data_IF_461092440541
#
_entry.id   IF_461092440541
#
_cell.length_a   1.000
_cell.length_b   1.000
_cell.length_c   1.000
_cell.angle_alpha   90.00
_cell.angle_beta   90.00
_cell.angle_gamma   90.00
#
_symmetry.space_group_name_H-M   'P 1'
#
loop_
_entity.id
_entity.type
_entity.pdbx_description
1 polymer ?
#
# COMPACT_ATOMS: atom_id res chain seq x y z
N UNK A 1 10.83 -1.84 -22.82
CA UNK A 1 9.44 -2.27 -22.60
C UNK A 1 8.04 -0.74 -22.72
N UNK A 2 7.67 -1.28 -24.09
CA UNK A 2 6.26 -0.45 -24.32
C UNK A 2 5.48 -0.32 -22.67
N UNK A 3 5.42 0.44 -22.67
CA UNK A 3 4.52 1.17 -21.12
C UNK A 3 3.43 0.30 -21.15
N UNK A 4 3.24 -0.79 -19.74
CA UNK A 4 2.10 -0.49 -19.31
C UNK A 4 1.12 0.61 -18.77
N UNK A 5 0.00 1.00 -18.14
CA UNK A 5 -0.79 1.54 -17.78
C UNK A 5 0.06 2.28 -16.85
N UNK A 6 0.20 3.91 -16.85
CA UNK A 6 0.52 5.00 -15.93
C UNK A 6 -0.11 5.68 -14.94
N UNK A 7 -0.58 6.15 -13.96
CA UNK A 7 1.07 5.28 -12.85
C UNK A 7 0.83 4.11 -12.95
N UNK A 8 2.05 3.08 -12.44
CA UNK A 8 2.11 1.95 -12.44
C UNK A 8 2.70 1.46 -10.73
N UNK A 9 2.51 0.93 -10.11
CA UNK A 9 3.20 -0.21 -8.94
C UNK A 9 3.69 -0.82 -9.68
N UNK A 10 5.20 -1.24 -9.22
CA UNK A 10 5.55 -2.73 -9.63
C UNK A 10 5.55 -3.90 -8.37
N UNK A 11 5.56 -5.19 -8.37
CA UNK A 11 4.82 -6.14 -7.11
C UNK A 11 5.60 -6.71 -6.90
N UNK A 12 6.85 -7.07 -6.62
CA UNK A 12 7.77 -8.18 -6.78
C UNK A 12 7.30 -9.43 -5.40
N UNK A 13 7.58 -10.51 -5.53
CA UNK A 13 7.72 -11.86 -4.64
C UNK A 13 8.77 -11.88 -4.88
N UNK A 14 9.16 -12.05 -3.20
CA UNK A 14 10.52 -12.91 -3.32
C UNK A 14 10.55 -14.08 -2.80
N UNK A 15 11.38 -15.18 -3.43
CA UNK A 15 10.72 -16.55 -3.58
C UNK A 15 11.60 -17.20 -2.70
N UNK A 16 12.87 -16.65 -1.85
CA UNK A 16 13.86 -17.15 -0.87
C UNK A 16 12.96 -18.33 0.88
N UNK A 17 11.82 -18.27 0.38
CA UNK A 17 11.48 -18.79 1.74
C UNK A 17 12.04 -18.64 3.24
N UNK A 18 12.32 -19.28 3.19
CA UNK A 18 13.20 -18.57 4.71
C UNK A 18 14.06 -17.43 5.12
N UNK A 19 14.53 -17.01 3.87
CA UNK A 19 15.42 -16.18 3.74
C UNK A 19 15.06 -14.98 3.11
N UNK A 20 13.71 -15.04 2.78
CA UNK A 20 12.93 -13.92 2.14
C UNK A 20 12.67 -12.44 2.60
N UNK A 21 13.59 -11.63 1.97
CA UNK A 21 14.17 -10.32 2.63
C UNK A 21 15.65 -10.21 2.90
N UNK A 22 16.20 -11.59 2.61
CA UNK A 22 18.16 -11.55 2.70
C UNK A 22 18.50 -10.72 1.79
N UNK A 23 18.17 -10.98 0.32
CA UNK A 23 18.29 -10.28 -0.87
C UNK A 23 18.15 -8.85 -1.16
N UNK A 24 17.99 -8.23 -1.64
CA UNK A 24 17.13 -7.39 -2.31
C UNK A 24 17.43 -6.62 -4.04
N UNK A 25 16.24 -6.76 -4.56
CA UNK A 25 16.57 -6.10 -6.13
C UNK A 25 16.69 -4.35 -6.22
N UNK A 26 15.95 -4.15 -5.08
CA UNK A 26 15.35 -2.52 -4.73
C UNK A 26 16.19 -1.91 -4.34
N UNK A 27 17.06 -0.77 -5.11
CA UNK A 27 17.75 0.22 -4.22
C UNK A 27 18.01 1.75 -5.50
N UNK A 28 18.54 2.43 -5.44
CA UNK A 28 18.89 3.86 -6.26
C UNK A 28 18.37 3.43 -7.15
N UNK A 29 19.26 2.81 -8.03
CA UNK A 29 19.03 2.50 -9.23
C UNK A 29 17.82 1.82 -9.72
N UNK A 30 16.90 0.99 -9.25
CA UNK A 30 16.03 0.57 -9.59
C UNK A 30 14.59 1.78 -9.56
N UNK A 31 14.83 2.69 -8.16
CA UNK A 31 13.85 3.52 -7.72
C UNK A 31 13.67 4.62 -9.04
N UNK A 32 15.10 5.05 -9.46
CA UNK A 32 15.25 6.19 -10.70
C UNK A 32 14.63 5.32 -12.17
N UNK A 33 15.39 3.89 -12.24
CA UNK A 33 14.86 3.40 -13.24
C UNK A 33 13.05 3.58 -13.61
N UNK A 34 12.45 2.63 -12.79
CA UNK A 34 10.74 2.63 -12.81
C UNK A 34 10.34 3.91 -12.38
N UNK A 35 11.36 4.75 -11.71
CA UNK A 35 10.71 6.46 -12.15
C UNK A 35 10.58 6.75 -13.44
N UNK A 36 11.21 6.86 -14.13
CA UNK A 36 11.76 7.12 -15.26
C UNK A 36 10.67 6.83 -16.44
N UNK A 37 10.53 5.23 -16.33
CA UNK A 37 9.31 4.31 -17.27
C UNK A 37 7.51 4.82 -16.62
N UNK A 38 7.36 5.66 -15.81
CA UNK A 38 6.15 6.33 -15.33
C UNK A 38 5.50 5.59 -14.01
N UNK A 39 6.71 4.95 -13.23
CA UNK A 39 6.42 3.65 -12.18
C UNK A 39 6.24 5.18 -10.51
N UNK A 40 5.45 4.70 -9.88
CA UNK A 40 5.39 5.46 -8.23
C UNK A 40 5.41 4.65 -7.80
N UNK A 41 5.61 3.28 -7.21
CA UNK A 41 6.35 2.56 -6.45
C UNK A 41 6.71 1.42 -6.11
N UNK A 42 6.77 0.62 -5.52
CA UNK A 42 7.27 -0.60 -5.34
C UNK A 42 6.00 -1.30 -4.05
N UNK A 43 6.00 -2.62 -4.45
CA UNK A 43 5.79 -3.05 -3.12
C UNK A 43 5.88 -4.74 -3.58
N UNK A 44 7.16 -5.04 -1.91
CA UNK A 44 7.34 -6.57 -2.00
C UNK A 44 7.44 -6.94 -0.91
N UNK A 45 7.49 -8.19 -0.44
CA UNK A 45 7.71 -8.90 0.57
C UNK A 45 9.19 -9.22 1.12
N UNK A 46 10.39 -8.79 -0.33
CA UNK A 46 11.85 -9.07 0.03
C UNK A 46 12.37 -7.27 0.77
N UNK A 47 13.62 -7.46 0.45
CA UNK A 47 14.46 -6.39 0.90
C UNK A 47 14.25 -4.97 0.12
N UNK A 48 14.75 -3.79 0.92
CA UNK A 48 15.52 -2.29 -0.32
C UNK A 48 16.60 -1.93 0.52
N UNK A 49 17.37 -1.26 -0.17
CA UNK A 49 18.35 -1.04 0.35
C UNK A 49 18.59 1.04 -0.36
N UNK A 50 19.68 1.76 0.06
CA UNK A 50 19.88 2.73 -0.63
C UNK A 50 18.18 4.48 -0.29
N UNK A 51 18.02 3.91 0.62
CA UNK A 51 16.58 4.75 0.64
C UNK A 51 16.44 5.98 0.95
N UNK A 52 17.51 6.96 1.19
CA UNK A 52 18.09 8.43 0.80
C UNK A 52 18.32 8.44 0.08
N UNK A 53 19.02 7.90 -1.17
CA UNK A 53 19.21 8.29 -2.37
C UNK A 53 18.04 7.51 -3.31
N UNK A 54 16.69 7.08 -2.96
CA UNK A 54 15.38 6.34 -3.68
C UNK A 54 15.25 8.22 -4.62
N UNK A 55 14.71 8.13 -5.75
CA UNK A 55 13.82 8.69 -6.87
C UNK A 55 12.95 9.42 -6.44
N UNK A 56 13.03 10.75 -6.07
CA UNK A 56 11.99 11.37 -5.42
C UNK A 56 10.42 11.57 -6.09
N UNK A 57 9.86 10.98 -4.54
CA UNK A 57 8.75 10.49 -4.97
C UNK A 57 8.29 9.30 -5.84
N UNK A 58 8.95 8.66 -5.17
CA UNK A 58 9.37 6.99 -5.61
C UNK A 58 8.78 6.24 -4.08
N UNK A 59 7.74 5.67 -4.20
CA UNK A 59 7.76 4.87 -2.83
C UNK A 59 7.53 3.62 -2.82
N UNK A 60 7.85 3.16 -1.26
CA UNK A 60 8.15 1.43 -1.23
C UNK A 60 7.32 0.82 -0.04
N UNK A 61 6.73 -0.34 0.18
CA UNK A 61 6.24 -1.24 0.87
C UNK A 61 7.11 -2.31 1.00
N UNK A 62 7.94 -2.48 1.96
CA UNK A 62 8.90 -3.40 1.66
C UNK A 62 8.67 -4.65 2.95
N UNK A 63 9.73 -6.11 2.86
CA UNK A 63 9.43 -6.82 4.03
C UNK A 63 10.41 -6.29 4.69
N UNK A 64 11.79 -5.28 4.28
CA UNK A 64 12.75 -5.27 5.33
C UNK A 64 14.04 -4.45 4.28
N UNK A 65 14.23 -3.78 5.34
CA UNK A 65 15.84 -2.70 5.04
C UNK A 65 17.25 -3.90 5.16
N UNK A 66 18.01 -3.80 3.99
CA UNK A 66 19.39 -4.43 3.76
C UNK A 66 20.07 -4.23 3.79
N UNK A 67 21.49 -3.77 3.23
CA UNK A 67 22.86 -3.60 2.72
C UNK A 67 23.16 -4.00 1.56
N UNK A 68 22.68 -4.80 1.31
CA UNK A 68 23.37 -5.20 -0.25
C UNK A 68 22.23 -6.35 -0.95
N UNK A 69 22.62 -5.85 -2.43
CA UNK A 69 21.44 -6.94 -3.50
C UNK A 69 21.80 -8.47 -3.43
N UNK A 70 22.61 -8.66 -2.48
CA UNK A 70 23.28 -10.80 -2.18
C UNK A 70 23.36 -10.91 -4.10
N UNK A 71 22.82 -12.05 -4.08
CA UNK A 71 22.55 -12.30 -5.65
C UNK A 71 21.90 -13.07 -5.91
N UNK A 72 20.54 -11.70 -6.05
CA UNK A 72 18.76 -11.55 -6.86
C UNK A 72 18.95 -12.29 -8.12
N UNK A 73 18.40 -12.57 -8.75
CA UNK A 73 17.84 -12.85 -9.99
C UNK A 73 16.11 -12.99 -10.38
N UNK A 74 16.06 -12.72 -11.23
CA UNK A 74 14.35 -12.62 -11.98
C UNK A 74 14.01 -13.99 -12.21
N UNK A 75 13.19 -14.63 -11.46
CA UNK A 75 12.65 -15.70 -11.53
C UNK A 75 11.55 -16.04 -12.40
N UNK A 76 10.59 -14.77 -12.79
CA UNK A 76 9.12 -15.09 -13.46
C UNK A 76 9.10 -13.73 -13.64
N UNK A 77 8.22 -13.32 -14.69
CA UNK A 77 7.12 -11.75 -14.96
C UNK A 77 6.23 -11.65 -15.27
N UNK A 78 4.94 -10.95 -14.89
CA UNK A 78 3.77 -11.06 -15.40
C UNK A 78 3.14 -12.05 -15.10
N UNK A 79 3.56 -12.70 -13.87
CA UNK A 79 2.56 -14.01 -13.22
C UNK A 79 2.04 -13.20 -12.10
N UNK A 80 1.07 -13.68 -11.48
CA UNK A 80 0.34 -13.94 -10.05
C UNK A 80 1.43 -13.48 -9.17
N UNK A 81 1.39 -12.80 -8.11
CA UNK A 81 1.98 -13.05 -6.91
C UNK A 81 1.96 -13.02 -5.77
N UNK A 82 1.76 -13.28 -4.70
CA UNK A 82 1.50 -13.17 -3.28
C UNK A 82 2.34 -12.79 -2.41
N UNK A 83 1.72 -11.37 -1.62
CA UNK A 83 2.52 -10.54 -1.12
C UNK A 83 2.12 -10.05 0.45
N UNK A 84 2.93 -10.75 1.29
CA UNK A 84 2.20 -10.44 2.97
C UNK A 84 0.79 -11.26 2.51
N UNK A 85 0.25 -12.47 2.32
CA UNK A 85 -1.41 -12.22 2.35
C UNK A 85 -1.90 -11.89 0.89
N UNK A 86 -1.42 -10.77 0.49
CA UNK A 86 -2.59 -10.25 -0.93
C UNK A 86 -1.81 -10.92 -1.92
N UNK A 87 -2.69 -11.15 -2.85
CA UNK A 87 -2.52 -11.99 -4.03
C UNK A 87 -2.62 -10.46 -5.05
N UNK A 88 -2.17 -10.49 -6.25
CA UNK A 88 -1.89 -9.46 -7.66
C UNK A 88 -1.56 -10.33 -8.48
N UNK A 89 -2.34 -9.76 -9.75
CA UNK A 89 -2.61 -9.83 -10.74
C UNK A 89 -1.90 -8.70 -11.85
N UNK A 90 -1.25 -8.73 -12.79
CA UNK A 90 -0.79 -7.78 -13.62
C UNK A 90 -1.88 -7.21 -14.59
N UNK A 91 -2.48 -5.77 -14.03
CA UNK A 91 -3.51 -4.95 -14.26
C UNK A 91 -4.26 -4.79 -12.95
N UNK A 92 -3.72 -5.27 -11.70
CA UNK A 92 -4.80 -4.75 -10.65
C UNK A 92 -4.67 -3.83 -10.59
N UNK A 93 -5.70 -3.46 -9.64
CA UNK A 93 -5.78 -1.86 -9.63
C UNK A 93 -5.72 -1.77 -7.74
N UNK A 94 -4.79 -0.80 -6.98
CA UNK A 94 -3.61 -1.16 -6.07
C UNK A 94 -3.90 0.44 -5.20
N UNK A 95 -4.30 0.20 -4.50
CA UNK A 95 -4.20 1.41 -3.02
C UNK A 95 -3.14 0.84 -2.23
N UNK A 96 -2.04 1.70 -1.93
CA UNK A 96 -1.34 1.32 -0.88
C UNK A 96 -1.23 2.58 -0.71
N UNK A 97 -0.33 2.59 1.16
CA UNK A 97 -0.41 4.30 1.48
C UNK A 97 0.67 3.35 2.88
N UNK A 98 1.26 4.57 3.73
CA UNK A 98 1.73 3.60 4.96
C UNK A 98 1.27 2.71 5.90
N UNK A 99 0.18 2.33 5.90
CA UNK A 99 -0.65 1.20 6.86
C UNK A 99 -0.62 0.36 5.94
N UNK A 100 -0.24 0.02 4.35
CA UNK A 100 0.01 -1.69 3.96
C UNK A 100 -0.88 -1.09 2.51
N UNK A 101 -1.11 -1.90 1.83
CA UNK A 101 -1.23 -2.20 0.68
C UNK A 101 -2.76 -3.36 0.67
N UNK A 102 -3.84 -2.51 -0.35
CA UNK A 102 -4.46 -3.51 -1.15
C UNK A 102 -4.89 -3.48 -2.74
N UNK A 103 -5.70 -4.69 -3.43
CA UNK A 103 -6.14 -4.78 -3.64
C UNK A 103 -7.78 -4.30 -4.49
N UNK A 104 -7.76 -3.16 -5.05
CA UNK A 104 -9.33 -2.81 -5.25
C UNK A 104 -10.05 -3.34 -6.49
N UNK A 105 -11.25 -3.99 -5.89
CA UNK A 105 -11.98 -4.16 -7.56
C UNK A 105 -12.14 -3.15 -8.17
N UNK A 106 -12.08 -3.08 -9.41
CA UNK A 106 -12.66 -2.29 -10.48
C UNK A 106 -14.30 -1.75 -10.03
N UNK A 107 -15.11 -2.46 -10.00
CA UNK A 107 -16.42 -2.42 -9.68
C UNK A 107 -16.38 -1.65 -8.33
N UNK A 108 -15.85 -1.42 -7.47
CA UNK A 108 -15.74 -0.54 -5.88
C UNK A 108 -15.06 0.65 -6.32
N UNK A 109 -14.39 1.16 -7.66
CA UNK A 109 -13.61 2.50 -7.48
C UNK A 109 -14.37 3.55 -7.81
N UNK A 110 -15.77 3.62 -8.30
CA UNK A 110 -16.47 4.81 -8.50
C UNK A 110 -17.37 4.77 -7.58
N UNK A 111 -17.43 3.99 -6.10
CA UNK A 111 -18.32 3.99 -5.44
C UNK A 111 -17.51 4.60 -3.71
N UNK A 112 -16.42 4.20 -3.77
CA UNK A 112 -14.82 4.50 -3.21
C UNK A 112 -15.58 6.24 -2.23
N UNK A 113 -15.32 7.50 -3.34
CA UNK A 113 -15.46 8.56 -2.57
C UNK A 113 -16.83 8.87 -1.83
N UNK A 114 -17.53 8.11 -2.18
CA UNK A 114 -18.97 8.36 -1.42
C UNK A 114 -19.03 7.65 -0.31
N UNK A 115 -18.17 6.46 -0.09
CA UNK A 115 -18.14 5.76 1.01
C UNK A 115 -17.02 6.56 2.20
N UNK A 116 -16.07 6.82 1.34
CA UNK A 116 -14.89 7.45 2.37
C UNK A 116 -16.02 8.65 3.23
N UNK A 117 -16.56 9.55 2.09
CA UNK A 117 -17.18 10.87 2.78
C UNK A 117 -18.42 10.30 4.12
N UNK A 118 -19.13 8.78 3.97
CA UNK A 118 -19.78 8.25 4.46
C UNK A 118 -19.68 7.88 5.89
N UNK A 119 -18.59 7.38 5.70
CA UNK A 119 -17.58 7.12 6.73
C UNK A 119 -16.67 8.12 7.78
N UNK A 120 -16.55 9.36 7.17
CA UNK A 120 -16.01 10.49 7.70
C UNK A 120 -17.35 10.97 8.42
N UNK A 121 -17.92 11.09 8.10
CA UNK A 121 -19.63 11.44 8.58
C UNK A 121 -19.64 10.76 9.87
N UNK A 122 -19.68 9.55 9.67
CA UNK A 122 -20.20 8.67 10.93
C UNK A 122 -19.09 8.77 11.75
N UNK A 123 -17.69 8.88 11.74
CA UNK A 123 -16.43 8.64 12.54
C UNK A 123 -16.45 10.40 13.41
N UNK A 124 -17.40 11.27 12.41
CA UNK A 124 -16.73 12.69 13.25
C UNK A 124 -17.79 12.85 14.12
N UNK A 125 -18.66 12.49 14.26
CA UNK A 125 -19.78 11.88 15.54
C UNK A 125 -18.97 11.49 16.95
N UNK A 126 -18.37 10.52 16.63
CA UNK A 126 -17.53 10.11 17.71
C UNK A 126 -16.75 10.76 18.47
N UNK A 127 -15.95 11.69 16.78
CA UNK A 127 -14.19 11.65 17.14
C UNK A 127 -14.45 13.17 17.57
N UNK A 128 -15.85 14.12 17.71
CA UNK A 128 -15.97 15.55 17.93
C UNK A 128 -16.39 15.28 19.46
N UNK A 129 -17.11 14.70 19.72
CA UNK A 129 -17.50 14.10 21.75
C UNK A 129 -16.24 13.44 21.91
N UNK A 130 -15.55 12.92 21.57
CA UNK A 130 -14.10 12.30 22.35
C UNK A 130 -13.21 13.60 22.62
N UNK A 131 -13.18 14.03 21.82
CA UNK A 131 -12.05 15.79 21.76
C UNK A 131 -12.94 16.70 22.75
N UNK A 132 -14.21 16.53 23.02
CA UNK A 132 -14.47 17.46 23.85
C UNK A 132 -14.75 17.40 25.30
N UNK A 133 -14.69 18.46 26.11
CA UNK A 133 -14.67 18.01 27.52
C UNK A 133 -15.57 17.61 27.69
N UNK A 134 -15.60 16.88 29.29
CA UNK A 134 -16.35 16.20 29.56
C UNK A 134 -17.42 14.80 28.98
N UNK A 135 -16.17 13.87 27.94
CA UNK A 135 -16.14 12.97 27.61
C UNK A 135 -16.92 11.73 28.83
N UNK A 136 -17.54 11.10 28.59
CA UNK A 136 -18.02 10.25 29.63
C UNK A 136 -18.46 8.55 28.57
N UNK A 137 -18.79 7.40 28.95
CA UNK A 137 -19.12 6.14 28.49
C UNK A 137 -20.38 6.08 28.29
N UNK A 138 -21.59 7.26 28.74
CA UNK A 138 -23.23 7.22 27.96
C UNK A 138 -23.25 8.36 27.30
N UNK A 139 -22.10 9.12 27.14
CA UNK A 139 -22.49 10.13 25.95
C UNK A 139 -21.13 9.27 24.53
N UNK A 140 -20.69 8.46 24.41
CA UNK A 140 -20.15 7.24 23.78
C UNK A 140 -20.74 6.68 23.52
N UNK A 141 -22.07 6.23 23.75
CA UNK A 141 -23.12 5.38 23.62
C UNK A 141 -24.32 5.70 22.91
N UNK A 142 -24.36 7.19 23.18
CA UNK A 142 -25.30 8.40 22.50
C UNK A 142 -24.50 8.26 21.10
N UNK A 143 -23.35 8.61 21.08
CA UNK A 143 -22.92 9.01 19.83
C UNK A 143 -22.48 7.91 18.64
N UNK A 144 -22.91 6.68 19.09
CA UNK A 144 -22.42 5.26 18.98
C UNK A 144 -23.98 5.30 17.83
N UNK A 145 -25.00 5.35 18.52
CA UNK A 145 -26.55 5.02 18.11
C UNK A 145 -26.68 6.05 17.05
N UNK A 146 -26.23 7.53 17.07
CA UNK A 146 -26.46 8.74 16.44
C UNK A 146 -25.22 7.98 15.19
N UNK A 147 -24.33 7.78 15.14
CA UNK A 147 -23.73 7.37 13.58
C UNK A 147 -24.46 6.48 13.05
N UNK A 148 -25.06 5.81 14.09
CA UNK A 148 -25.85 4.34 12.98
C UNK A 148 -27.22 4.96 11.90
N UNK A 149 -27.86 6.26 12.87
CA UNK A 149 -28.45 6.61 11.62
C UNK A 149 -28.18 7.29 10.81
N UNK A 150 -26.77 7.68 10.42
CA UNK A 150 -26.26 8.17 9.25
C UNK A 150 -26.38 7.11 8.02
N UNK A 151 -26.85 7.85 6.81
CA UNK A 151 -26.47 6.79 5.41
C UNK A 151 -25.89 7.49 4.51
#
# INVERSE_FOLDING_TARGET
AKGGPTPSIAVLQDLDAEDTGFGCFWGEVQSNIHKGLGGVGVITDGGIRDIPDWADGFNALAGSIVPSHAHVHLAGFGQTVRIAGMVVKSGDIIHADQHGAVVVPEEAIAKIPAACDLLQRKEAVILDLAKAPGFTFEKLKEAIAKQDEIH
#
